data_IF_150040715599
#
_entry.id   IF_150040715599
#
_cell.length_a   1.000
_cell.length_b   1.000
_cell.length_c   1.000
_cell.angle_alpha   90.00
_cell.angle_beta   90.00
_cell.angle_gamma   90.00
#
_symmetry.space_group_name_H-M   'P 1'
#
loop_
_entity.id
_entity.type
_entity.pdbx_description
1 polymer ?
#
# COMPACT_ATOMS: atom_id res chain seq x y z
N UNK A 1 0.12 -29.48 8.17
CA UNK A 1 -0.40 -27.83 8.68
C UNK A 1 1.55 -27.04 9.12
N UNK A 2 2.23 -26.60 7.70
CA UNK A 2 1.53 -26.57 6.25
C UNK A 2 2.30 -25.49 5.86
N UNK A 3 3.81 -25.27 5.49
CA UNK A 3 3.85 -23.85 5.53
C UNK A 3 3.69 -23.28 4.51
N UNK A 4 3.16 -23.60 3.05
CA UNK A 4 1.92 -23.07 2.50
C UNK A 4 0.50 -22.28 3.06
N UNK A 5 0.05 -21.95 4.51
CA UNK A 5 -0.39 -21.52 4.54
C UNK A 5 0.24 -20.35 5.42
N UNK A 6 0.68 -20.42 5.85
CA UNK A 6 1.86 -19.45 6.87
C UNK A 6 2.01 -18.14 5.77
N UNK A 7 2.55 -18.59 4.57
CA UNK A 7 2.50 -17.66 3.25
C UNK A 7 1.30 -17.20 2.95
N UNK A 8 0.31 -17.74 2.10
CA UNK A 8 -0.61 -17.37 1.93
C UNK A 8 -1.27 -15.84 3.02
N UNK A 9 -1.15 -16.37 4.25
CA UNK A 9 -1.95 -15.54 5.34
C UNK A 9 -0.74 -14.47 5.01
N UNK A 10 0.70 -14.29 5.36
CA UNK A 10 1.34 -12.94 5.19
C UNK A 10 1.29 -12.33 4.12
N UNK A 11 0.76 -12.90 2.97
CA UNK A 11 0.77 -11.84 1.53
C UNK A 11 -0.52 -11.20 1.90
N UNK A 12 -1.47 -11.92 2.30
CA UNK A 12 -2.79 -11.83 2.23
C UNK A 12 -2.55 -10.19 3.50
N UNK A 13 -2.37 -10.26 4.88
CA UNK A 13 -2.03 -9.22 5.41
C UNK A 13 -1.00 -8.02 5.09
N UNK A 14 -0.04 -8.43 4.35
CA UNK A 14 0.77 -7.55 3.44
C UNK A 14 -0.01 -6.98 2.59
N UNK A 15 -0.79 -7.33 1.89
CA UNK A 15 -2.09 -6.80 0.60
C UNK A 15 -2.84 -5.80 1.64
N UNK A 16 -3.60 -5.75 2.95
CA UNK A 16 -4.33 -5.27 3.73
C UNK A 16 -3.43 -4.13 4.26
N UNK A 17 -2.66 -4.26 4.84
CA UNK A 17 -1.49 -2.97 4.74
C UNK A 17 -0.81 -2.26 3.41
N UNK A 18 -0.40 -2.68 2.38
CA UNK A 18 -0.66 -1.71 1.78
C UNK A 18 -1.52 -0.97 0.95
N UNK A 19 -2.85 -1.55 1.03
CA UNK A 19 -4.06 -1.07 0.62
C UNK A 19 -4.27 -0.04 1.80
N UNK A 20 -4.45 -0.17 3.08
CA UNK A 20 -4.53 0.59 4.08
C UNK A 20 -3.37 1.93 3.84
N UNK A 21 -2.02 1.82 3.81
CA UNK A 21 -1.21 2.58 3.41
C UNK A 21 -0.95 3.69 2.16
N UNK A 22 -1.88 2.94 1.36
CA UNK A 22 -2.41 3.66 0.01
C UNK A 22 -3.63 4.23 0.17
N UNK A 23 -4.92 4.03 1.10
CA UNK A 23 -5.42 4.72 1.54
C UNK A 23 -5.35 5.79 2.15
N UNK A 24 -4.24 5.71 3.18
CA UNK A 24 -3.92 6.85 4.38
C UNK A 24 -3.13 7.88 3.16
N UNK A 25 -2.43 7.21 2.42
CA UNK A 25 -1.60 8.47 1.67
C UNK A 25 -2.64 9.23 0.59
N UNK A 26 -3.38 8.70 0.19
CA UNK A 26 -4.53 9.30 -0.69
C UNK A 26 -5.50 10.16 0.24
N UNK A 27 -5.98 9.96 1.60
CA UNK A 27 -6.11 10.78 2.64
C UNK A 27 -5.67 12.05 2.61
N UNK A 28 -3.87 11.44 2.51
CA UNK A 28 -3.56 12.69 3.44
C UNK A 28 -3.05 13.72 2.25
N UNK A 29 -2.97 13.12 1.04
CA UNK A 29 -2.89 13.84 -0.46
C UNK A 29 -3.78 14.83 -0.89
N UNK A 30 -5.17 14.11 -0.59
CA UNK A 30 -6.92 14.89 -0.85
C UNK A 30 -6.61 15.89 0.38
N UNK A 31 -6.43 15.84 1.39
CA UNK A 31 -6.44 16.76 2.57
C UNK A 31 -5.28 18.05 2.37
N UNK A 32 -4.51 17.89 2.19
CA UNK A 32 -3.16 18.46 1.60
C UNK A 32 -3.92 19.59 0.27
N UNK A 33 -4.80 18.76 -0.98
CA UNK A 33 -4.56 19.78 -1.56
C UNK A 33 -6.47 20.69 -1.11
N UNK A 34 -7.02 20.06 -0.55
CA UNK A 34 -8.70 20.36 -0.12
C UNK A 34 -8.24 21.71 1.11
N UNK A 35 -7.43 21.18 1.97
CA UNK A 35 -7.50 22.52 3.17
C UNK A 35 -5.97 23.10 2.78
N UNK A 36 -4.90 23.20 1.92
CA UNK A 36 -3.87 23.42 2.36
C UNK A 36 -3.65 24.26 0.74
N UNK A 37 -4.61 23.93 -0.12
CA UNK A 37 -4.20 24.76 -1.84
C UNK A 37 -2.57 24.85 -2.00
N UNK A 38 -2.15 24.15 -1.83
CA UNK A 38 -0.64 23.66 -1.30
C UNK A 38 -0.47 22.74 -2.29
N UNK A 39 0.93 23.31 -3.58
CA UNK A 39 0.97 21.53 -3.92
C UNK A 39 1.15 20.45 -2.94
N UNK A 40 1.51 18.99 -3.32
CA UNK A 40 1.65 17.52 -2.74
C UNK A 40 3.33 17.81 -2.13
N UNK A 41 3.65 17.77 -1.00
CA UNK A 41 5.08 18.17 -0.78
C UNK A 41 5.86 16.41 -1.57
N UNK A 42 7.08 16.53 -1.93
CA UNK A 42 7.99 15.36 -2.28
C UNK A 42 7.42 14.18 -1.20
N UNK A 43 8.04 14.50 0.16
CA UNK A 43 8.06 13.24 0.76
C UNK A 43 6.43 12.50 0.64
N UNK A 44 5.71 13.18 0.55
CA UNK A 44 4.08 13.00 0.32
C UNK A 44 3.69 11.86 -0.87
N UNK A 45 4.36 12.09 -1.79
CA UNK A 45 4.44 11.59 -3.21
C UNK A 45 5.12 10.16 -2.84
N UNK A 46 6.32 10.29 -2.65
CA UNK A 46 7.46 9.17 -2.26
C UNK A 46 6.36 7.88 -1.23
N UNK A 47 5.51 8.25 0.12
CA UNK A 47 5.21 7.50 0.69
C UNK A 47 3.86 6.89 0.34
N UNK A 48 2.52 7.87 -0.86
CA UNK A 48 2.05 7.06 -1.41
C UNK A 48 2.54 6.07 -2.26
N UNK A 49 3.20 6.32 -3.06
CA UNK A 49 4.11 5.53 -4.07
C UNK A 49 4.87 4.46 -3.33
N UNK A 50 5.58 4.34 -1.94
CA UNK A 50 5.91 3.42 -1.36
C UNK A 50 4.79 2.37 -1.10
N UNK A 51 3.63 2.63 -0.51
CA UNK A 51 2.45 2.24 -0.41
C UNK A 51 1.91 1.20 -1.37
N UNK A 52 2.11 2.15 -2.63
CA UNK A 52 1.54 1.43 -3.90
C UNK A 52 2.09 0.14 -4.38
N UNK A 53 3.59 0.28 -4.29
CA UNK A 53 4.58 -0.19 -4.65
C UNK A 53 4.64 -1.84 -3.63
N UNK A 54 4.36 -1.71 -2.46
CA UNK A 54 4.45 -2.64 -1.10
C UNK A 54 2.76 -3.71 -1.78
N UNK A 55 1.65 -2.79 -1.45
CA UNK A 55 0.40 -3.14 -1.94
C UNK A 55 0.69 -4.09 -2.95
N UNK A 56 1.08 -3.45 -4.37
CA UNK A 56 1.04 -4.27 -5.68
C UNK A 56 2.23 -5.28 -5.72
N UNK A 57 2.91 -4.99 -5.05
CA UNK A 57 4.14 -6.39 -4.85
C UNK A 57 3.57 -7.48 -4.53
N UNK A 58 2.67 -7.35 -3.07
CA UNK A 58 2.31 -8.43 -2.26
C UNK A 58 1.17 -9.02 -3.38
N UNK A 59 0.42 -8.23 -3.88
CA UNK A 59 -0.77 -9.17 -4.82
C UNK A 59 -0.12 -9.50 -5.69
N UNK A 60 1.02 -9.65 -6.81
CA UNK A 60 2.01 -9.81 -7.71
C UNK A 60 2.82 -11.05 -7.10
N UNK A 61 3.43 -11.24 -5.51
CA UNK A 61 3.64 -11.95 -5.50
C UNK A 61 2.80 -13.40 -5.28
N UNK A 62 1.41 -12.95 -4.66
CA UNK A 62 0.51 -14.14 -4.30
C UNK A 62 0.13 -14.61 -5.94
N UNK A 63 0.01 -13.60 -6.67
CA UNK A 63 -0.68 -14.03 -8.02
C UNK A 63 0.46 -15.17 -8.80
N UNK A 64 1.78 -14.76 -8.42
CA UNK A 64 2.95 -15.70 -8.99
C UNK A 64 3.05 -17.44 -8.65
N UNK A 65 2.72 -17.53 -7.01
CA UNK A 65 2.61 -18.46 -6.12
C UNK A 65 1.63 -19.16 -6.41
N UNK A 66 0.36 -18.56 -6.68
CA UNK A 66 -0.99 -19.58 -7.30
C UNK A 66 -1.44 -19.25 -8.53
#
# INVERSE_FOLDING_TARGET
MGQGDAIEKALLVLSIVGLVGMMIGFIWMSAHGMVGNRRPTRPMLVTAFACAVVGWGAMLIRLFLF
#
